data_IF_892124954371
#
_entry.id   IF_892124954371
#
_cell.length_a   1.000
_cell.length_b   1.000
_cell.length_c   1.000
_cell.angle_alpha   90.00
_cell.angle_beta   90.00
_cell.angle_gamma   90.00
#
_symmetry.space_group_name_H-M   'P 1'
#
loop_
_entity.id
_entity.type
_entity.pdbx_description
1 polymer ?
#
# COMPACT_ATOMS: atom_id res chain seq x y z
N UNK A 1 18.22 -23.08 -1.07
CA UNK A 1 17.55 -22.82 -0.15
C UNK A 1 16.11 -22.39 -1.16
N UNK A 2 15.23 -22.81 -0.96
CA UNK A 2 13.61 -22.02 -1.31
C UNK A 2 13.37 -20.55 -1.13
N UNK A 3 12.98 -20.11 -1.89
CA UNK A 3 12.43 -18.68 -1.56
C UNK A 3 11.30 -18.37 -0.71
N UNK A 4 11.15 -17.81 0.61
CA UNK A 4 10.19 -17.25 1.48
C UNK A 4 9.53 -16.83 0.52
N UNK A 5 7.58 -17.34 0.96
CA UNK A 5 6.57 -16.93 -0.03
C UNK A 5 6.23 -15.25 1.09
N UNK A 6 7.29 -14.61 0.87
CA UNK A 6 7.04 -12.85 1.67
C UNK A 6 7.64 -11.88 0.07
N UNK A 7 6.82 -11.29 0.10
CA UNK A 7 6.90 -10.49 -1.29
C UNK A 7 7.03 -8.96 -0.35
N UNK A 8 7.63 -8.02 -0.48
CA UNK A 8 7.63 -6.38 -0.29
C UNK A 8 7.73 -5.27 -1.50
N UNK A 9 7.95 -3.85 -1.12
CA UNK A 9 7.77 -2.88 -1.84
C UNK A 9 8.36 -1.86 -0.64
N UNK A 10 9.78 -1.31 -1.41
CA UNK A 10 10.64 -0.66 -1.10
C UNK A 10 10.42 0.96 -1.79
N UNK A 11 10.65 2.23 -0.44
CA UNK A 11 10.58 3.58 -1.43
C UNK A 11 11.57 4.38 -0.43
N UNK A 12 12.02 4.78 -1.28
CA UNK A 12 13.06 5.92 -1.10
C UNK A 12 13.07 6.50 0.41
N UNK A 13 13.95 6.57 1.09
CA UNK A 13 13.91 6.96 2.69
C UNK A 13 13.35 8.56 2.74
N UNK A 14 14.48 9.16 2.09
CA UNK A 14 13.69 10.86 2.09
C UNK A 14 12.31 10.99 1.99
N UNK A 15 12.05 10.61 0.58
CA UNK A 15 10.48 10.04 0.26
C UNK A 15 9.55 9.72 1.14
N UNK A 16 9.61 8.86 1.51
CA UNK A 16 9.20 8.08 2.82
C UNK A 16 9.20 8.72 4.28
N UNK A 17 10.04 9.39 4.47
CA UNK A 17 9.58 10.40 5.44
C UNK A 17 8.73 11.73 5.26
N UNK A 18 9.37 12.46 4.65
CA UNK A 18 7.97 13.14 3.38
C UNK A 18 6.76 13.14 3.51
N UNK A 19 6.55 11.70 2.47
CA UNK A 19 5.23 10.89 2.76
C UNK A 19 4.36 10.69 3.81
N UNK A 20 5.27 10.85 4.87
CA UNK A 20 4.67 9.95 6.33
C UNK A 20 4.36 11.36 7.23
N UNK A 21 4.75 12.55 7.42
CA UNK A 21 4.80 13.43 7.96
C UNK A 21 3.33 14.17 6.64
N UNK A 22 3.43 14.10 6.24
CA UNK A 22 2.36 14.41 5.06
C UNK A 22 1.13 14.32 5.25
N UNK A 23 1.11 12.82 4.73
CA UNK A 23 -0.09 11.61 5.36
C UNK A 23 -0.74 11.77 6.95
N UNK A 24 0.33 12.22 7.89
CA UNK A 24 -0.22 12.30 9.26
C UNK A 24 -1.04 13.65 9.56
N UNK A 25 -0.47 14.54 8.67
CA UNK A 25 -0.65 15.90 9.49
C UNK A 25 -2.18 16.05 8.09
N UNK A 26 -2.29 15.24 6.91
CA UNK A 26 -3.41 15.27 6.24
C UNK A 26 -4.88 14.20 6.99
N UNK A 27 -4.39 12.92 7.23
CA UNK A 27 -5.44 12.11 8.15
C UNK A 27 -5.94 12.76 9.55
N UNK A 28 -4.85 13.98 10.10
CA UNK A 28 -5.29 14.52 11.79
C UNK A 28 -5.96 15.73 11.14
N UNK A 29 -5.67 16.32 9.81
CA UNK A 29 -6.58 17.79 9.71
C UNK A 29 -8.17 17.39 9.31
N UNK A 30 -8.47 16.10 9.22
CA UNK A 30 -9.62 15.85 9.01
C UNK A 30 -10.97 15.34 10.47
N UNK A 31 -10.08 15.66 11.64
CA UNK A 31 -10.83 15.87 12.67
C UNK A 31 -11.01 17.03 13.12
N UNK A 32 -10.56 17.31 12.76
CA UNK A 32 -10.68 19.90 13.12
C UNK A 32 -11.83 20.21 12.62
N UNK A 33 -12.89 19.49 11.44
CA UNK A 33 -13.58 19.63 11.56
C UNK A 33 -15.18 19.74 12.55
N UNK A 34 -14.43 19.14 13.60
CA UNK A 34 -15.69 18.48 14.62
C UNK A 34 -14.89 19.52 15.69
N UNK A 35 -16.02 20.42 16.25
CA UNK A 35 -15.38 20.90 17.06
C UNK A 35 -15.04 20.60 18.44
N UNK A 36 -15.93 19.47 19.04
CA UNK A 36 -15.98 19.41 20.37
C UNK A 36 -14.75 18.24 21.08
N UNK A 37 -13.96 18.29 20.03
CA UNK A 37 -13.45 17.06 20.31
C UNK A 37 -12.52 17.48 21.50
N UNK A 38 -11.90 18.85 21.45
CA UNK A 38 -10.83 19.15 22.63
C UNK A 38 -11.57 18.83 23.88
N UNK A 39 -12.79 19.02 24.05
CA UNK A 39 -13.58 18.56 25.02
C UNK A 39 -12.95 17.80 26.38
N UNK A 40 -12.76 16.55 25.63
CA UNK A 40 -12.68 15.09 26.63
C UNK A 40 -11.38 15.70 27.69
N UNK A 41 -10.68 16.41 27.67
CA UNK A 41 -9.65 16.39 28.81
C UNK A 41 -10.12 17.02 29.69
N UNK A 42 -11.15 17.69 30.28
CA UNK A 42 -11.52 19.28 30.90
C UNK A 42 -12.28 18.32 32.04
N UNK A 43 -12.45 17.22 31.64
CA UNK A 43 -13.06 16.45 32.94
C UNK A 43 -12.03 15.46 33.90
N UNK A 44 -11.13 15.52 33.84
CA UNK A 44 -9.90 14.91 34.84
C UNK A 44 -9.63 15.97 36.10
N UNK A 45 -10.25 17.19 35.76
CA UNK A 45 -9.61 18.31 36.81
C UNK A 45 -10.10 18.13 37.73
N UNK A 46 -10.31 17.15 38.88
CA UNK A 46 -10.88 17.44 40.34
C UNK A 46 -10.30 16.27 41.37
N UNK A 47 -9.76 16.67 42.78
CA UNK A 47 -8.94 16.32 43.27
C UNK A 47 -7.66 15.68 43.01
N UNK A 48 -6.51 15.30 43.71
CA UNK A 48 -6.72 15.37 45.04
C UNK A 48 -5.33 16.59 45.43
N UNK A 49 -5.59 16.64 46.85
CA UNK A 49 -4.33 18.10 47.74
C UNK A 49 -3.26 17.36 47.73
N UNK A 50 -2.09 17.79 48.21
CA UNK A 50 -0.96 17.68 49.18
C UNK A 50 -0.21 16.83 49.99
N UNK A 51 0.71 15.98 49.34
CA UNK A 51 1.86 16.08 50.19
C UNK A 51 3.14 15.52 49.51
N UNK A 52 4.32 15.59 50.38
CA UNK A 52 5.91 15.84 49.71
C UNK A 52 6.16 14.89 49.94
N UNK A 53 7.55 14.42 49.04
CA UNK A 53 8.81 13.95 49.24
C UNK A 53 8.82 12.48 48.71
N UNK A 54 9.77 11.34 48.78
CA UNK A 54 11.06 11.40 48.39
C UNK A 54 11.20 10.84 46.92
N UNK A 55 12.44 10.94 46.56
CA UNK A 55 13.29 10.23 45.69
C UNK A 55 13.41 8.95 45.12
N UNK A 56 13.10 8.98 43.88
CA UNK A 56 14.33 7.57 43.22
C UNK A 56 14.00 7.91 41.58
N UNK A 57 15.32 6.99 40.70
CA UNK A 57 15.89 6.81 39.54
C UNK A 57 14.20 6.86 38.34
N UNK A 58 14.50 8.21 37.17
CA UNK A 58 15.00 7.43 36.11
C UNK A 58 14.20 6.71 35.07
N UNK A 59 12.96 6.40 35.42
CA UNK A 59 12.22 5.68 34.19
C UNK A 59 11.56 7.06 33.44
N UNK A 60 12.23 6.75 32.20
CA UNK A 60 11.73 8.05 30.90
C UNK A 60 10.12 7.53 29.98
N UNK A 61 9.52 7.60 31.01
CA UNK A 61 7.94 7.21 29.86
C UNK A 61 7.60 7.94 28.81
N UNK A 62 7.28 7.05 28.00
CA UNK A 62 6.33 7.17 27.05
C UNK A 62 5.08 8.84 27.44
N UNK A 63 4.25 9.09 26.47
CA UNK A 63 3.28 9.84 27.55
C UNK A 63 2.19 8.96 27.13
N UNK A 64 1.22 8.75 28.10
CA UNK A 64 0.63 7.74 28.45
C UNK A 64 -0.55 7.50 27.99
N UNK A 65 -0.22 5.79 27.21
CA UNK A 65 -1.10 5.13 26.57
C UNK A 65 -2.66 4.72 27.02
N UNK A 66 -2.95 5.19 28.38
CA UNK A 66 -4.37 4.93 28.68
C UNK A 66 -4.97 5.62 28.16
N UNK A 67 -4.83 7.29 27.63
CA UNK A 67 -5.91 7.97 26.82
C UNK A 67 -5.89 7.33 25.58
N UNK A 68 -4.95 6.54 24.62
CA UNK A 68 -5.19 6.32 23.09
C UNK A 68 -5.93 5.42 23.27
N UNK A 69 -6.40 4.21 24.30
CA UNK A 69 -7.24 2.94 24.46
C UNK A 69 -9.15 4.08 24.41
N UNK A 70 -8.82 4.75 25.63
CA UNK A 70 -10.53 5.33 25.57
C UNK A 70 -10.88 5.87 24.13
N UNK A 71 -9.98 6.38 23.12
CA UNK A 71 -10.18 7.32 21.75
C UNK A 71 -10.88 6.30 21.39
N UNK A 72 -10.47 5.02 21.49
CA UNK A 72 -10.63 3.93 20.30
C UNK A 72 -11.70 3.02 20.21
N UNK A 73 -12.16 3.22 21.70
CA UNK A 73 -13.52 2.49 22.19
C UNK A 73 -14.71 3.68 21.62
N UNK A 74 -14.35 5.23 21.85
CA UNK A 74 -15.66 5.50 21.16
C UNK A 74 -15.83 5.70 20.11
N UNK A 75 -15.09 5.37 19.30
CA UNK A 75 -15.19 5.09 17.61
C UNK A 75 -15.73 3.89 17.33
N UNK A 76 -16.42 2.90 18.10
CA UNK A 76 -16.70 1.28 17.84
C UNK A 76 -18.62 1.74 17.26
N UNK A 77 -18.73 2.60 16.53
CA UNK A 77 -20.01 2.84 16.37
C UNK A 77 -20.53 2.79 14.69
N UNK A 78 -20.08 2.00 14.02
CA UNK A 78 -20.78 1.58 12.76
C UNK A 78 -20.08 0.02 11.62
N UNK A 79 -21.17 -0.68 11.56
CA UNK A 79 -21.47 -2.08 11.09
C UNK A 79 -20.86 -1.87 10.11
N UNK A 80 -19.11 -1.57 9.26
CA UNK A 80 -18.58 -1.22 8.14
C UNK A 80 -17.34 -2.56 8.38
N UNK A 81 -17.02 -3.36 7.47
CA UNK A 81 -15.68 -4.64 7.82
C UNK A 81 -14.19 -3.07 7.30
N UNK A 82 -14.32 -2.28 7.80
CA UNK A 82 -13.48 -0.92 6.73
C UNK A 82 -12.45 -1.11 7.82
N UNK A 83 -11.55 -1.34 7.66
CA UNK A 83 -10.18 -1.33 8.68
C UNK A 83 -9.81 0.36 8.81
N UNK A 84 -10.14 0.77 10.20
CA UNK A 84 -9.58 2.63 10.07
C UNK A 84 -8.21 2.86 10.12
N UNK A 85 -7.95 3.78 9.54
CA UNK A 85 -6.37 4.04 9.62
C UNK A 85 -5.66 4.33 11.16
N UNK A 86 -6.66 4.47 11.80
CA UNK A 86 -6.21 4.58 13.02
C UNK A 86 -5.92 2.88 14.18
N UNK A 87 -6.17 2.37 13.28
CA UNK A 87 -5.80 0.71 13.44
C UNK A 87 -4.54 0.14 13.02
N UNK A 88 -3.81 1.00 12.09
CA UNK A 88 -3.29 0.42 11.05
C UNK A 88 -1.63 0.82 11.91
N UNK A 89 -0.88 -0.04 11.66
CA UNK A 89 0.82 0.61 11.93
C UNK A 89 1.03 1.23 10.52
N UNK A 90 2.01 2.33 10.54
CA UNK A 90 2.45 3.01 11.79
C UNK A 90 1.62 4.11 12.37
N UNK A 91 0.34 4.06 11.07
CA UNK A 91 -0.80 5.65 11.49
C UNK A 91 -1.21 5.34 12.64
N UNK A 92 -1.39 4.44 13.51
CA UNK A 92 -2.23 4.48 15.18
C UNK A 92 -1.48 4.73 15.92
N UNK A 93 -0.24 5.27 15.49
CA UNK A 93 0.46 6.17 16.86
C UNK A 93 0.65 7.60 15.98
N UNK A 94 0.71 7.28 15.49
CA UNK A 94 1.80 8.79 14.13
C UNK A 94 -0.10 9.65 14.27
N UNK A 95 -0.98 9.54 13.39
CA UNK A 95 -2.16 9.80 13.68
C UNK A 95 -2.69 11.31 14.82
N UNK A 96 -2.81 9.71 15.80
CA UNK A 96 -3.36 10.75 16.98
C UNK A 96 -2.75 11.73 17.64
N UNK A 97 -1.48 11.18 17.95
CA UNK A 97 -0.34 12.39 18.19
C UNK A 97 -0.61 13.54 17.25
N UNK A 98 -0.25 13.57 15.81
CA UNK A 98 -0.27 14.60 15.14
C UNK A 98 -1.77 15.21 15.00
N UNK A 99 -2.29 14.89 15.35
CA UNK A 99 -3.95 15.71 15.49
C UNK A 99 -3.97 16.10 16.77
N UNK A 100 -3.31 15.44 18.24
CA UNK A 100 -3.29 16.49 19.22
C UNK A 100 -1.92 18.41 19.03
N UNK A 101 -1.39 17.73 18.67
CA UNK A 101 -0.52 19.09 17.60
C UNK A 101 -1.52 20.19 16.80
N UNK A 102 -2.06 19.53 15.99
CA UNK A 102 -2.69 20.43 15.13
C UNK A 102 -4.01 21.16 16.18
N UNK A 103 -4.72 20.16 16.88
CA UNK A 103 -5.78 20.52 18.08
C UNK A 103 -5.45 21.78 18.48
N UNK A 104 -3.69 21.23 19.35
CA UNK A 104 -3.42 22.79 20.43
C UNK A 104 -3.32 23.99 19.57
N UNK A 105 -2.55 24.15 18.09
CA UNK A 105 -2.25 24.77 17.10
C UNK A 105 -3.16 25.50 16.57
N UNK A 106 -4.64 24.76 16.64
CA UNK A 106 -6.13 25.83 15.90
C UNK A 106 -6.16 26.39 17.20
N UNK A 107 -6.20 25.79 18.28
CA UNK A 107 -6.52 26.62 19.56
C UNK A 107 -5.83 27.61 20.14
N UNK A 108 -4.84 27.45 20.05
CA UNK A 108 -3.43 28.78 20.42
C UNK A 108 -4.18 29.91 19.10
N UNK A 109 -3.99 29.38 18.04
CA UNK A 109 -4.50 30.27 17.45
C UNK A 109 -6.15 31.33 17.65
N UNK A 110 -7.19 30.76 17.56
CA UNK A 110 -8.38 30.64 17.82
C UNK A 110 -7.75 32.03 19.60
N UNK A 111 -7.65 31.64 20.24
CA UNK A 111 -7.09 32.40 21.13
C UNK A 111 -6.52 33.71 21.51
N UNK A 112 -5.69 33.91 20.14
CA UNK A 112 -4.33 34.61 19.72
C UNK A 112 -5.13 35.73 18.55
N UNK A 113 -6.47 35.42 18.03
CA UNK A 113 -7.42 36.05 17.05
C UNK A 113 -6.79 36.14 15.81
N UNK A 114 -5.57 35.06 15.45
CA UNK A 114 -4.31 34.63 14.53
C UNK A 114 -5.31 34.09 12.86
N UNK A 115 -6.30 34.75 12.57
CA UNK A 115 -7.18 34.20 11.42
C UNK A 115 -6.46 34.18 10.11
N UNK A 116 -5.52 35.40 9.86
CA UNK A 116 -4.98 35.44 8.48
C UNK A 116 -3.34 35.32 8.54
N UNK A 117 -2.60 33.67 8.21
CA UNK A 117 -1.39 33.36 8.26
C UNK A 117 -0.82 32.97 6.82
N UNK A 118 0.48 34.24 6.55
CA UNK A 118 0.65 33.79 5.42
C UNK A 118 2.06 33.16 5.22
N UNK A 119 2.01 31.91 5.28
CA UNK A 119 3.31 31.70 5.17
C UNK A 119 3.25 30.69 3.79
N UNK A 120 4.46 30.27 3.29
CA UNK A 120 4.83 29.73 1.96
C UNK A 120 5.50 28.50 1.46
N UNK A 121 5.69 28.08 3.10
CA UNK A 121 6.74 26.69 3.30
C UNK A 121 5.39 26.44 4.07
N UNK A 122 4.99 25.12 3.43
CA UNK A 122 4.12 23.72 4.35
C UNK A 122 5.14 22.99 5.32
N UNK A 123 6.17 23.13 5.11
CA UNK A 123 7.17 22.31 5.97
C UNK A 123 7.37 23.25 7.14
N UNK A 124 7.48 24.40 6.71
CA UNK A 124 7.35 25.22 8.05
C UNK A 124 7.10 26.12 8.54
N UNK A 125 5.65 26.10 9.27
CA UNK A 125 4.61 26.32 9.61
C UNK A 125 3.77 26.82 11.07
N UNK A 126 4.69 26.77 12.20
CA UNK A 126 4.56 26.38 13.20
C UNK A 126 3.29 26.78 14.07
N UNK A 127 2.86 28.28 13.63
CA UNK A 127 1.36 28.62 14.15
C UNK A 127 0.09 27.57 13.87
N UNK A 128 0.50 27.10 12.24
CA UNK A 128 -0.43 26.17 11.77
C UNK A 128 -0.30 24.65 12.38
N UNK A 129 0.80 23.99 11.73
CA UNK A 129 1.03 22.61 12.27
C UNK A 129 2.55 22.21 12.39
N UNK A 130 2.86 20.76 13.17
CA UNK A 130 4.75 21.08 13.66
C UNK A 130 5.23 21.00 11.67
N UNK A 131 6.20 22.41 12.12
CA UNK A 131 7.20 21.75 11.44
C UNK A 131 8.06 20.47 11.08
N UNK A 132 8.28 20.46 9.82
CA UNK A 132 9.14 19.14 9.34
C UNK A 132 10.42 18.75 10.55
N UNK A 133 11.41 19.68 10.49
CA UNK A 133 12.26 19.59 11.60
C UNK A 133 12.02 19.15 12.67
N UNK A 134 11.20 19.52 13.35
CA UNK A 134 10.11 19.21 14.82
C UNK A 134 9.96 18.14 14.48
N UNK A 135 9.02 17.75 13.83
CA UNK A 135 8.51 16.66 13.33
C UNK A 135 9.80 15.22 13.23
N UNK A 136 10.82 15.27 12.75
CA UNK A 136 11.90 14.38 12.19
C UNK A 136 12.42 14.23 13.56
N UNK A 137 12.55 15.17 14.64
CA UNK A 137 13.61 15.17 15.89
C UNK A 137 12.69 14.49 16.78
N UNK A 138 11.32 14.57 16.76
CA UNK A 138 9.95 13.80 17.68
C UNK A 138 10.67 12.66 18.16
N UNK A 139 10.82 12.31 19.41
CA UNK A 139 10.92 10.43 20.09
C UNK A 139 10.07 9.89 19.05
N UNK A 140 8.59 9.74 18.92
CA UNK A 140 7.81 9.00 17.97
C UNK A 140 8.58 9.13 16.54
N UNK A 141 8.88 9.80 15.33
CA UNK A 141 9.98 9.89 14.47
C UNK A 141 11.16 8.56 14.89
N UNK A 142 11.42 9.25 15.55
CA UNK A 142 12.51 8.34 15.82
C UNK A 142 12.45 6.65 16.41
N UNK A 143 10.86 6.76 16.86
CA UNK A 143 10.70 5.21 17.21
C UNK A 143 9.60 4.74 16.46
N UNK A 144 8.93 5.00 14.90
CA UNK A 144 8.38 4.67 14.09
C UNK A 144 9.02 5.02 12.90
N UNK A 145 9.59 6.19 12.43
CA UNK A 145 9.64 6.57 11.00
C UNK A 145 11.35 6.28 10.83
N UNK A 146 11.93 6.47 11.70
CA UNK A 146 13.40 6.40 11.41
C UNK A 146 13.88 5.22 11.56
N UNK A 147 14.52 4.96 10.29
CA UNK A 147 15.21 3.38 9.71
C UNK A 147 13.59 2.38 9.98
N UNK A 148 12.59 2.72 9.94
CA UNK A 148 11.30 1.80 9.49
C UNK A 148 11.41 0.83 8.97
N UNK A 149 12.19 0.77 7.46
CA UNK A 149 12.28 -0.26 6.50
C UNK A 149 12.98 -1.31 7.19
N UNK A 150 14.41 -1.04 7.40
CA UNK A 150 15.31 -1.97 8.21
C UNK A 150 14.74 -2.64 8.95
N UNK A 151 13.80 -2.20 9.78
CA UNK A 151 13.38 -2.38 11.19
C UNK A 151 12.07 -3.00 11.16
N UNK A 152 11.40 -3.05 10.06
CA UNK A 152 10.36 -3.58 9.61
C UNK A 152 10.56 -5.05 8.64
N UNK A 153 11.69 -5.05 7.86
CA UNK A 153 12.31 -6.65 7.41
C UNK A 153 13.02 -6.90 8.25
N UNK A 154 13.78 -6.57 9.40
CA UNK A 154 14.38 -7.29 9.88
C UNK A 154 13.23 -7.68 11.58
N UNK A 155 12.07 -7.12 11.50
CA UNK A 155 10.86 -8.04 12.68
C UNK A 155 11.25 -6.99 13.97
N UNK A 156 11.72 -6.09 13.84
CA UNK A 156 11.95 -5.23 14.78
C UNK A 156 11.25 -3.83 15.26
N UNK A 157 9.94 -3.67 14.79
CA UNK A 157 9.08 -2.58 15.36
C UNK A 157 8.49 -2.61 16.40
N UNK A 158 7.85 -1.24 16.65
CA UNK A 158 7.02 -1.52 17.88
C UNK A 158 5.63 -2.27 17.83
N UNK A 159 5.75 -2.60 16.62
CA UNK A 159 4.41 -3.77 16.82
C UNK A 159 5.02 -5.09 15.96
N UNK A 160 5.84 -5.21 16.44
CA UNK A 160 6.53 -6.87 16.42
C UNK A 160 5.95 -7.43 17.77
N UNK A 161 5.55 -8.44 17.60
CA UNK A 161 5.04 -9.65 18.58
C UNK A 161 5.73 -9.79 19.70
N UNK A 162 7.13 -10.26 19.63
CA UNK A 162 8.25 -10.53 20.68
C UNK A 162 8.58 -9.12 21.26
N UNK A 163 8.41 -9.04 22.64
CA UNK A 163 8.89 -7.96 23.49
C UNK A 163 10.19 -7.45 23.04
N UNK A 164 11.08 -8.95 23.23
CA UNK A 164 12.49 -8.41 23.39
C UNK A 164 12.95 -7.93 21.78
N UNK A 165 12.00 -8.01 20.63
CA UNK A 165 12.45 -7.15 19.57
C UNK A 165 12.33 -5.73 19.61
N UNK A 166 11.50 -4.88 20.68
CA UNK A 166 11.13 -3.84 20.96
C UNK A 166 12.22 -3.44 22.14
N UNK A 167 13.20 -4.20 23.00
CA UNK A 167 14.29 -3.72 23.98
C UNK A 167 15.61 -4.01 22.51
N UNK A 168 15.58 -4.82 21.59
CA UNK A 168 16.82 -5.18 20.39
C UNK A 168 16.51 -3.31 19.83
N UNK A 169 15.61 -2.88 19.25
CA UNK A 169 15.28 -2.16 18.96
C UNK A 169 15.48 -0.64 19.22
N UNK A 170 15.56 -0.63 20.58
CA UNK A 170 15.66 0.45 21.80
C UNK A 170 17.32 0.73 21.82
N UNK A 171 18.02 -1.11 22.26
CA UNK A 171 19.83 -0.60 21.44
C UNK A 171 20.29 -0.74 20.73
N UNK A 172 19.44 -0.40 19.27
CA UNK A 172 19.86 -0.25 18.15
C UNK A 172 20.06 1.36 17.68
N UNK A 173 19.11 2.00 18.27
CA UNK A 173 18.67 3.12 18.16
C UNK A 173 19.62 4.08 19.43
N UNK A 174 19.99 3.32 20.51
CA UNK A 174 21.13 4.42 21.43
C UNK A 174 22.08 3.99 20.79
N UNK A 175 22.95 2.65 20.54
CA UNK A 175 24.43 2.30 20.26
C UNK A 175 23.86 1.93 18.46
N UNK A 176 24.02 3.18 17.52
CA UNK A 176 23.86 3.14 15.90
C UNK A 176 24.89 1.96 15.53
N UNK A 177 26.01 1.83 16.10
CA UNK A 177 27.21 0.86 15.65
C UNK A 177 26.57 -0.49 15.27
N UNK A 178 25.45 -0.92 16.42
CA UNK A 178 24.53 -2.16 16.35
C UNK A 178 23.82 -2.22 14.85
N UNK A 179 23.32 -0.94 14.21
CA UNK A 179 22.51 -0.79 13.34
C UNK A 179 23.16 -1.94 11.78
N UNK A 180 24.63 -1.88 12.16
CA UNK A 180 25.20 -2.48 10.74
C UNK A 180 24.27 -4.03 10.47
N UNK A 181 24.34 -4.86 12.18
CA UNK A 181 24.25 -6.40 12.19
C UNK A 181 22.70 -6.39 11.83
N UNK A 182 21.49 -5.69 12.27
CA UNK A 182 20.32 -5.25 12.02
C UNK A 182 20.14 -5.36 10.49
N UNK A 183 20.60 -4.41 9.63
CA UNK A 183 21.21 -4.03 8.12
C UNK A 183 21.27 -5.30 7.30
N UNK A 184 22.31 -6.25 8.23
CA UNK A 184 22.67 -7.38 7.64
C UNK A 184 21.96 -8.57 7.71
N UNK A 185 20.75 -8.50 8.56
CA UNK A 185 19.60 -9.83 8.86
C UNK A 185 18.86 -8.41 8.05
N UNK A 186 18.11 -7.49 7.62
CA UNK A 186 17.36 -6.67 6.40
C UNK A 186 17.63 -6.96 4.98
N UNK A 187 19.14 -7.33 4.54
CA UNK A 187 19.37 -7.61 3.55
C UNK A 187 19.59 -9.13 3.16
N UNK A 188 19.86 -9.90 4.07
CA UNK A 188 19.56 -11.36 4.20
C UNK A 188 17.70 -11.52 4.07
N UNK A 189 17.24 -10.90 4.56
CA UNK A 189 15.69 -11.63 4.10
C UNK A 189 15.03 -10.82 3.24
N UNK A 190 15.84 -9.97 2.63
CA UNK A 190 15.78 -9.35 0.88
C UNK A 190 15.68 -10.36 -0.04
N UNK A 191 17.00 -10.96 0.08
CA UNK A 191 17.69 -12.06 -0.75
C UNK A 191 17.02 -13.03 -0.93
N UNK A 192 15.84 -13.76 0.29
CA UNK A 192 15.55 -15.08 0.48
C UNK A 192 13.72 -14.70 0.50
N UNK A 193 13.25 -13.32 -0.10
CA UNK A 193 11.82 -12.65 -0.69
C UNK A 193 11.72 -13.58 -2.12
N UNK A 194 10.59 -13.55 -2.20
CA UNK A 194 9.73 -14.65 -3.24
C UNK A 194 10.41 -13.05 -5.16
N UNK A 195 9.67 -12.06 -4.49
CA UNK A 195 9.94 -10.85 -5.11
C UNK A 195 9.99 -9.31 -4.06
N UNK A 196 10.62 -8.40 -4.48
CA UNK A 196 10.98 -7.28 -4.28
C UNK A 196 10.69 -5.96 -5.04
N UNK A 197 9.87 -4.92 -4.51
CA UNK A 197 9.40 -3.98 -5.83
C UNK A 197 9.65 -2.91 -5.59
N UNK A 198 9.69 -1.12 -6.17
CA UNK A 198 10.44 0.16 -5.77
C UNK A 198 9.31 0.74 -6.01
N UNK A 199 8.61 1.74 -4.96
CA UNK A 199 7.56 2.44 -5.02
C UNK A 199 7.49 3.76 -6.11
N UNK A 200 9.04 4.49 -6.93
CA UNK A 200 9.49 5.01 -7.35
C UNK A 200 9.04 4.73 -9.24
N UNK A 201 9.36 3.33 -9.32
CA UNK A 201 8.29 2.35 -10.19
C UNK A 201 7.45 1.54 -10.12
N UNK A 202 6.84 2.03 -9.44
CA UNK A 202 5.40 1.33 -9.07
C UNK A 202 4.71 0.55 -10.04
N UNK A 203 4.85 1.27 -11.46
CA UNK A 203 4.64 0.50 -12.84
C UNK A 203 5.09 -1.09 -12.96
N UNK A 204 6.73 -0.99 -13.22
CA UNK A 204 7.15 -1.85 -13.85
C UNK A 204 7.10 -2.98 -12.43
N UNK A 205 7.29 -2.32 -10.87
CA UNK A 205 7.02 -3.57 -9.88
C UNK A 205 5.79 -4.01 -10.01
N UNK A 206 4.64 -3.36 -10.23
CA UNK A 206 3.50 -4.33 -10.46
C UNK A 206 3.30 -4.90 -11.26
N UNK A 207 3.79 -4.87 -12.87
CA UNK A 207 3.90 -6.13 -14.10
C UNK A 207 5.15 -6.92 -13.12
N UNK A 208 6.31 -6.46 -12.59
CA UNK A 208 6.69 -8.03 -12.51
C UNK A 208 6.26 -8.52 -11.23
N UNK A 209 5.55 -8.31 -10.21
CA UNK A 209 4.49 -9.04 -9.57
C UNK A 209 3.61 -9.34 -10.33
N UNK A 210 3.08 -9.31 -11.21
CA UNK A 210 1.75 -10.02 -11.83
C UNK A 210 2.08 -10.97 -12.23
N UNK A 211 3.62 -11.09 -13.16
CA UNK A 211 4.37 -12.57 -13.67
C UNK A 211 4.78 -12.84 -12.52
N UNK A 212 5.45 -12.87 -11.53
CA UNK A 212 5.77 -13.62 -10.18
C UNK A 212 4.73 -14.21 -9.31
N UNK A 213 3.80 -13.78 -8.96
CA UNK A 213 2.58 -14.73 -8.21
C UNK A 213 1.20 -14.68 -9.52
N UNK A 214 0.96 -14.01 -10.56
CA UNK A 214 -0.54 -13.67 -11.66
C UNK A 214 -0.51 -15.44 -11.58
N UNK A 215 -0.15 -15.79 -12.16
CA UNK A 215 -0.10 -17.24 -12.63
C UNK A 215 -0.82 -18.30 -11.47
N UNK A 216 -0.31 -17.93 -9.85
CA UNK A 216 -0.82 -18.67 -8.49
C UNK A 216 -2.20 -17.79 -8.70
N UNK A 217 -2.37 -16.75 -8.50
CA UNK A 217 -3.56 -15.95 -8.31
C UNK A 217 -4.75 -16.26 -9.57
N UNK A 218 -4.49 -16.70 -10.35
CA UNK A 218 -5.23 -16.97 -11.98
C UNK A 218 -5.70 -18.10 -11.89
N UNK A 219 -4.97 -19.18 -11.38
CA UNK A 219 -5.30 -21.23 -11.26
C UNK A 219 -6.15 -21.06 -9.66
N UNK A 220 -6.06 -20.53 -8.94
CA UNK A 220 -7.02 -20.31 -7.45
C UNK A 220 -8.18 -19.55 -7.71
N UNK A 221 -7.79 -18.15 -8.64
CA UNK A 221 -9.07 -18.10 -9.40
C UNK A 221 -10.32 -18.87 -10.45
N UNK A 222 -9.41 -19.36 -10.66
CA UNK A 222 -10.06 -20.48 -12.08
C UNK A 222 -10.42 -21.71 -10.97
N UNK A 223 -10.11 -22.02 -10.04
CA UNK A 223 -10.30 -23.60 -9.43
C UNK A 223 -11.63 -22.83 -8.33
N UNK A 224 -11.35 -21.68 -7.76
CA UNK A 224 -12.65 -21.15 -7.02
C UNK A 224 -13.79 -21.02 -7.92
N UNK A 225 -13.92 -20.47 -9.22
CA UNK A 225 -14.86 -20.57 -10.22
C UNK A 225 -15.42 -22.10 -10.31
N UNK A 226 -14.86 -22.64 -10.60
CA UNK A 226 -15.04 -24.30 -11.12
C UNK A 226 -15.65 -24.80 -9.86
N UNK A 227 -15.24 -24.56 -8.61
CA UNK A 227 -16.20 -25.29 -7.45
C UNK A 227 -17.42 -24.58 -7.48
N UNK A 228 -17.57 -22.89 -7.50
CA UNK A 228 -18.76 -22.45 -7.64
C UNK A 228 -19.72 -23.02 -8.94
N UNK A 229 -19.27 -23.19 -9.77
CA UNK A 229 -20.57 -23.99 -10.91
C UNK A 229 -20.78 -25.79 -9.78
N UNK A 230 -19.98 -26.28 -8.99
CA UNK A 230 -20.62 -27.38 -8.84
C UNK A 230 -21.69 -27.25 -7.46
N UNK A 231 -21.19 -26.18 -6.58
CA UNK A 231 -21.65 -26.01 -5.33
C UNK A 231 -23.35 -25.61 -5.02
N UNK A 232 -23.73 -25.62 -6.20
CA UNK A 232 -25.39 -25.01 -6.54
C UNK A 232 -26.47 -26.02 -6.03
N UNK A 233 -25.98 -27.42 -5.76
CA UNK A 233 -27.19 -28.31 -5.60
C UNK A 233 -26.65 -29.54 -4.59
N UNK A 234 -26.52 -28.78 -2.98
CA UNK A 234 -26.84 -29.73 -2.08
C UNK A 234 -26.70 -28.90 -0.58
N UNK A 235 -27.91 -28.79 -0.26
CA UNK A 235 -28.07 -27.63 1.23
C UNK A 235 -27.58 -29.40 2.22
N UNK A 236 -26.42 -29.16 2.95
CA UNK A 236 -26.35 -29.92 4.55
C UNK A 236 -26.19 -28.64 5.21
N UNK A 237 -26.19 -28.92 6.56
CA UNK A 237 -25.33 -27.37 7.64
C UNK A 237 -24.63 -28.07 8.23
N UNK A 238 -23.53 -27.83 8.59
CA UNK A 238 -22.14 -27.36 10.08
C UNK A 238 -22.44 -26.11 10.44
N UNK A 239 -22.95 -25.70 10.99
CA UNK A 239 -22.73 -24.61 12.04
C UNK A 239 -22.23 -25.13 12.98
N UNK A 240 -20.38 -24.95 13.32
CA UNK A 240 -20.01 -24.67 15.11
C UNK A 240 -20.63 -23.44 15.88
N UNK A 241 -21.56 -23.58 16.52
CA UNK A 241 -21.85 -22.73 17.68
C UNK A 241 -20.31 -22.48 18.56
N UNK A 242 -20.44 -21.57 19.57
CA UNK A 242 -21.53 -20.56 20.35
C UNK A 242 -21.64 -19.38 20.37
N UNK A 243 -22.74 -18.69 21.25
CA UNK A 243 -23.11 -17.19 21.24
C UNK A 243 -22.17 -16.99 22.38
N UNK A 244 -22.64 -15.97 23.53
CA UNK A 244 -24.16 -14.86 23.37
C UNK A 244 -24.15 -13.66 24.00
N UNK A 245 -24.90 -12.71 23.98
CA UNK A 245 -26.36 -12.57 23.94
C UNK A 245 -26.75 -11.85 25.17
N UNK A 246 -26.65 -10.76 25.46
CA UNK A 246 -28.35 -10.19 26.41
C UNK A 246 -28.86 -9.17 25.73
N UNK A 247 -30.29 -8.86 25.05
CA UNK A 247 -30.53 -7.64 24.92
C UNK A 247 -30.95 -6.97 26.12
N UNK A 248 -31.44 -5.72 25.12
CA UNK A 248 -32.56 -5.36 25.82
C UNK A 248 -33.23 -3.82 24.79
N UNK A 249 -34.49 -3.87 24.46
CA UNK A 249 -34.60 -2.68 23.42
C UNK A 249 -35.06 -1.38 24.49
N UNK A 250 -35.27 -0.56 23.59
CA UNK A 250 -36.51 0.39 23.13
C UNK A 250 -35.21 1.28 22.26
N UNK A 251 -36.96 2.35 21.56
CA UNK A 251 -37.09 3.96 21.28
C UNK A 251 -36.22 4.88 20.53
N UNK A 252 -36.46 4.67 19.01
CA UNK A 252 -36.52 5.90 18.46
C UNK A 252 -36.23 6.91 18.75
N UNK A 253 -35.11 7.85 17.42
CA UNK A 253 -35.73 8.46 16.92
C UNK A 253 -34.79 8.49 15.60
N UNK A 254 -35.22 9.31 14.34
CA UNK A 254 -35.46 10.42 12.97
C UNK A 254 -33.76 10.50 13.00
N UNK A 255 -33.38 9.50 11.93
CA UNK A 255 -32.59 9.23 10.63
C UNK A 255 -33.56 10.04 9.36
N UNK A 256 -32.90 11.69 9.68
CA UNK A 256 -33.25 12.25 7.75
C UNK A 256 -32.33 11.81 6.76
N UNK A 257 -33.44 11.23 6.45
CA UNK A 257 -32.72 10.24 5.05
C UNK A 257 -33.20 10.93 3.02
N UNK A 258 -31.47 11.88 3.09
CA UNK A 258 -31.69 12.03 1.60
C UNK A 258 -31.44 10.88 0.73
N UNK A 259 -32.57 10.34 0.02
CA UNK A 259 -33.21 9.57 -0.71
C UNK A 259 -32.46 9.85 -2.26
N UNK A 260 -31.46 9.69 -3.38
CA UNK A 260 -31.48 9.07 -4.58
C UNK A 260 -32.01 9.85 -5.41
N UNK A 261 -30.81 10.85 -6.43
CA UNK A 261 -30.87 10.74 -7.37
C UNK A 261 -29.81 9.81 -7.86
N UNK A 262 -30.57 8.54 -8.85
CA UNK A 262 -29.54 7.20 -8.78
C UNK A 262 -30.44 7.05 -10.33
N UNK A 263 -29.95 7.87 -11.35
CA UNK A 263 -30.02 7.64 -12.90
C UNK A 263 -28.93 8.98 -13.95
N UNK A 264 -28.33 8.41 -14.03
CA UNK A 264 -27.61 7.72 -15.43
C UNK A 264 -26.51 7.66 -15.61
N UNK A 265 -26.35 6.07 -15.08
CA UNK A 265 -24.64 5.58 -16.29
C UNK A 265 -24.72 3.65 -16.41
N UNK A 266 -26.12 3.49 -17.33
CA UNK A 266 -26.14 2.27 -17.27
C UNK A 266 -25.06 1.92 -18.34
N UNK A 267 -23.83 1.53 -18.49
CA UNK A 267 -22.70 0.79 -19.29
C UNK A 267 -22.95 -0.87 -19.09
N UNK A 268 -23.94 -1.01 -19.81
CA UNK A 268 -23.83 -2.68 -20.08
C UNK A 268 -22.46 -2.87 -20.70
N UNK A 269 -21.78 -3.29 -19.92
CA UNK A 269 -20.35 -4.11 -20.14
C UNK A 269 -19.56 -4.51 -19.56
N UNK A 270 -19.27 -5.70 -19.14
CA UNK A 270 -19.36 -7.35 -20.11
C UNK A 270 -19.62 -8.29 -18.76
N UNK A 271 -20.37 -8.52 -18.37
CA UNK A 271 -20.41 -9.84 -17.40
C UNK A 271 -21.28 -10.85 -18.13
N UNK A 272 -19.83 -11.27 -19.22
CA UNK A 272 -20.67 -12.64 -20.08
C UNK A 272 -19.39 -13.42 -20.52
N UNK A 273 -18.59 -13.95 -19.70
CA UNK A 273 -18.01 -15.12 -20.53
C UNK A 273 -17.15 -15.51 -19.39
N UNK A 274 -16.68 -16.92 -19.29
CA UNK A 274 -15.47 -17.35 -18.66
C UNK A 274 -14.26 -17.09 -19.22
N UNK A 275 -13.86 -15.90 -19.42
CA UNK A 275 -12.49 -15.37 -20.48
C UNK A 275 -11.32 -15.62 -19.42
N UNK A 276 -10.44 -16.56 -19.52
CA UNK A 276 -9.54 -16.94 -18.76
C UNK A 276 -8.35 -15.84 -18.54
N UNK A 277 -8.44 -15.38 -17.10
CA UNK A 277 -7.84 -14.41 -17.00
C UNK A 277 -6.49 -14.53 -17.14
N UNK A 278 -5.31 -13.31 -17.72
CA UNK A 278 -4.30 -12.94 -18.12
C UNK A 278 -3.29 -12.03 -17.53
N UNK A 279 -2.29 -12.33 -17.38
CA UNK A 279 -1.48 -11.08 -16.41
C UNK A 279 -1.34 -9.33 -17.54
N UNK A 280 -1.40 -9.47 -19.13
CA UNK A 280 -1.92 -8.45 -19.62
C UNK A 280 -3.50 -7.80 -18.85
N UNK A 281 -4.25 -9.06 -19.12
CA UNK A 281 -5.81 -8.22 -18.15
C UNK A 281 -5.69 -7.80 -16.87
N UNK A 282 -5.26 -8.61 -16.21
CA UNK A 282 -5.08 -8.18 -14.47
C UNK A 282 -4.14 -7.08 -14.53
N UNK A 283 -3.31 -6.36 -15.76
CA UNK A 283 -3.12 -5.16 -15.39
C UNK A 283 -3.59 -4.20 -16.15
N UNK A 284 -4.44 -4.04 -17.09
CA UNK A 284 -5.44 -3.24 -17.28
C UNK A 284 -6.42 -2.81 -16.35
N UNK A 285 -6.63 -4.12 -15.45
CA UNK A 285 -7.90 -3.64 -14.13
C UNK A 285 -7.19 -3.18 -13.26
N UNK A 286 -5.97 -3.43 -13.07
CA UNK A 286 -4.82 -2.61 -11.69
C UNK A 286 -4.66 -1.25 -12.15
N UNK A 287 -4.81 -0.91 -13.51
CA UNK A 287 -4.44 0.30 -14.19
C UNK A 287 -5.67 1.49 -13.76
N UNK A 288 -6.88 0.49 -14.11
CA UNK A 288 -8.32 1.22 -13.89
C UNK A 288 -8.07 1.60 -12.02
N UNK A 289 -8.13 0.55 -11.51
CA UNK A 289 -8.32 0.55 -10.15
C UNK A 289 -7.37 1.73 -9.64
N UNK A 290 -5.93 1.79 -9.91
CA UNK A 290 -4.97 3.04 -9.33
C UNK A 290 -5.71 4.00 -9.96
N UNK A 291 -5.77 4.51 -11.20
CA UNK A 291 -6.45 5.36 -11.53
C UNK A 291 -7.69 6.18 -10.36
N UNK A 292 -8.84 5.07 -10.83
CA UNK A 292 -9.98 5.54 -9.70
C UNK A 292 -9.49 6.20 -7.57
N UNK A 293 -8.61 5.56 -7.76
CA UNK A 293 -7.40 5.26 -6.18
C UNK A 293 -6.89 6.38 -6.14
N UNK A 294 -6.11 7.45 -7.10
CA UNK A 294 -5.81 8.19 -7.06
C UNK A 294 -6.74 9.55 -6.98
N UNK A 295 -7.85 9.29 -7.69
CA UNK A 295 -9.19 10.61 -7.57
C UNK A 295 -9.08 10.76 -6.37
N UNK A 296 -9.78 9.55 -5.88
CA UNK A 296 -10.47 9.86 -4.46
C UNK A 296 -9.33 10.18 -3.56
N UNK A 297 -7.96 9.87 -3.59
CA UNK A 297 -6.95 10.47 -2.25
C UNK A 297 -7.05 11.41 -2.87
N UNK A 298 -6.93 12.49 -3.87
CA UNK A 298 -6.46 13.62 -4.14
C UNK A 298 -7.33 14.30 -3.79
N UNK A 299 -8.78 14.38 -3.78
CA UNK A 299 -10.31 14.77 -3.40
C UNK A 299 -10.32 15.20 -2.03
N UNK A 300 -9.81 13.86 -1.75
CA UNK A 300 -9.94 13.14 0.19
C UNK A 300 -8.58 14.69 0.90
N UNK A 301 -7.73 14.47 0.37
CA UNK A 301 -6.68 15.55 0.62
C UNK A 301 -6.74 17.36 0.58
N UNK A 302 -7.45 18.11 -0.91
CA UNK A 302 -8.17 18.84 -0.89
C UNK A 302 -8.89 18.97 0.36
N UNK A 303 -10.02 18.29 0.87
CA UNK A 303 -11.23 18.94 1.84
C UNK A 303 -9.79 18.35 3.21
N UNK A 304 -9.08 17.94 3.25
CA UNK A 304 -8.03 17.55 4.73
C UNK A 304 -7.24 18.99 5.13
N UNK A 305 -7.07 19.49 4.17
CA UNK A 305 -6.34 20.81 4.00
C UNK A 305 -6.81 21.93 3.88
N UNK A 306 -8.36 22.25 3.57
CA UNK A 306 -8.88 23.12 4.00
C UNK A 306 -8.81 23.33 5.58
N UNK A 307 -8.50 22.87 6.29
CA UNK A 307 -8.73 22.88 7.62
C UNK A 307 -7.56 23.55 8.36
N UNK A 308 -7.05 23.58 7.72
CA UNK A 308 -4.70 23.66 7.64
C UNK A 308 -4.38 24.65 6.55
N UNK A 309 -5.39 25.48 6.05
CA UNK A 309 -4.45 26.35 5.40
C UNK A 309 -3.85 27.72 6.17
N UNK A 310 -2.68 28.04 4.91
CA UNK A 310 -2.07 27.83 3.64
C UNK A 310 -1.66 26.47 3.34
N UNK A 311 -1.38 25.75 4.42
CA UNK A 311 -0.76 24.20 4.35
C UNK A 311 -0.98 23.70 2.86
N UNK A 312 -0.20 23.59 2.09
CA UNK A 312 -0.04 22.69 0.61
C UNK A 312 0.78 21.99 0.62
N UNK A 313 1.08 21.04 0.85
CA UNK A 313 2.46 19.97 -0.06
C UNK A 313 2.19 19.70 -0.85
N UNK A 314 3.64 19.76 -1.70
CA UNK A 314 3.59 19.42 -2.99
C UNK A 314 5.01 18.94 -3.38
N UNK A 315 5.20 18.35 -4.04
CA UNK A 315 6.96 17.70 -4.96
C UNK A 315 7.61 18.77 -5.15
N UNK A 316 6.99 20.14 -5.31
CA UNK A 316 7.99 21.09 -5.62
C UNK A 316 8.21 22.36 -4.52
N UNK A 317 7.56 21.93 -3.59
CA UNK A 317 7.76 22.36 -2.03
C UNK A 317 8.61 21.56 -1.51
N UNK A 318 8.91 20.18 -1.66
CA UNK A 318 10.04 19.31 -1.03
C UNK A 318 11.38 19.75 -1.78
N UNK A 319 11.36 20.67 -2.61
CA UNK A 319 12.67 20.85 -3.55
C UNK A 319 13.23 22.49 -2.66
N UNK A 320 11.89 22.82 -1.72
CA UNK A 320 12.58 24.58 -0.79
C UNK A 320 12.87 23.49 0.86
N UNK A 321 12.53 22.69 0.99
CA UNK A 321 13.24 22.29 2.31
C UNK A 321 14.94 22.24 2.52
N UNK A 322 15.32 23.15 3.31
CA UNK A 322 16.80 23.40 3.86
C UNK A 322 17.50 21.87 3.39
N UNK A 323 18.59 21.87 2.74
CA UNK A 323 19.58 21.08 2.48
C UNK A 323 20.24 20.50 3.86
N UNK A 324 19.79 21.24 4.65
CA UNK A 324 20.26 21.00 6.21
C UNK A 324 19.29 19.64 7.10
N UNK A 325 18.44 19.85 7.18
CA UNK A 325 17.00 19.20 7.02
C UNK A 325 16.78 17.76 6.28
N UNK A 326 17.32 18.22 5.26
CA UNK A 326 17.48 17.04 4.35
C UNK A 326 18.53 16.22 4.56
N UNK A 327 20.02 16.74 5.01
CA UNK A 327 21.22 15.79 5.24
C UNK A 327 20.79 15.09 7.00
N UNK A 328 20.10 15.75 8.16
CA UNK A 328 19.40 15.42 8.79
C UNK A 328 18.54 13.96 8.81
N UNK A 329 17.77 14.26 8.12
CA UNK A 329 16.90 13.07 7.20
C UNK A 329 17.56 11.91 6.86
N UNK A 330 18.75 12.29 5.96
CA UNK A 330 19.86 10.92 5.52
C UNK A 330 20.50 10.63 6.58
N UNK A 331 21.04 11.48 7.62
CA UNK A 331 21.70 10.91 8.80
C UNK A 331 20.76 10.38 9.78
N UNK A 332 19.34 10.28 10.20
CA UNK A 332 18.50 9.79 10.64
C UNK A 332 18.02 8.07 9.86
N UNK A 333 18.06 8.58 8.40
CA UNK A 333 17.91 7.07 7.89
C UNK A 333 18.48 6.39 7.12
N UNK A 334 19.89 6.02 8.28
CA UNK A 334 21.74 5.58 7.08
C UNK A 334 21.22 3.93 6.84
N UNK A 335 20.40 3.53 7.69
CA UNK A 335 20.61 2.03 7.50
C UNK A 335 18.98 2.01 6.49
N UNK A 336 18.26 2.66 6.47
CA UNK A 336 16.88 2.59 5.12
C UNK A 336 18.04 2.90 3.85
N UNK A 337 19.25 4.00 4.00
CA UNK A 337 19.32 4.31 2.44
C UNK A 337 20.79 3.05 2.11
N UNK A 338 21.13 2.81 2.96
CA UNK A 338 22.01 1.29 2.64
C UNK A 338 21.04 -0.07 2.09
N UNK A 339 20.24 -0.16 2.51
CA UNK A 339 19.05 -0.88 2.19
C UNK A 339 18.20 -0.85 1.07
N UNK A 340 17.88 0.40 1.22
CA UNK A 340 17.05 1.32 -0.34
C UNK A 340 18.02 0.92 -1.64
N UNK A 341 19.22 0.79 -1.57
CA UNK A 341 20.28 0.60 -2.65
C UNK A 341 20.71 -0.72 -2.84
N UNK A 342 20.46 -1.54 -1.79
CA UNK A 342 20.68 -3.25 -2.01
C UNK A 342 19.37 -3.21 -2.74
N UNK A 343 18.00 -2.86 -2.42
CA UNK A 343 16.72 -3.46 -2.71
C UNK A 343 16.44 -2.69 -4.12
N UNK A 344 17.34 -1.73 -4.93
CA UNK A 344 17.37 -1.48 -6.10
C UNK A 344 18.00 -2.22 -7.22
N UNK A 345 19.36 -3.25 -6.38
CA UNK A 345 20.62 -3.84 -7.41
C UNK A 345 19.07 -5.32 -7.34
N UNK A 346 18.56 -5.82 -6.11
CA UNK A 346 18.14 -6.92 -6.32
C UNK A 346 16.84 -6.69 -7.87
N UNK A 347 15.88 -5.22 -7.64
CA UNK A 347 14.96 -5.22 -8.61
C UNK A 347 15.74 -4.61 -10.07
N UNK A 348 16.74 -4.31 -10.23
CA UNK A 348 17.26 -4.48 -11.31
C UNK A 348 17.70 -5.48 -11.70
N UNK A 349 18.36 -6.92 -11.14
CA UNK A 349 18.18 -8.06 -11.46
C UNK A 349 16.98 -8.95 -11.84
N UNK A 350 15.91 -8.17 -10.57
CA UNK A 350 14.78 -9.06 -11.19
C UNK A 350 14.20 -8.77 -12.64
N UNK A 351 14.18 -7.22 -12.70
CA UNK A 351 14.02 -7.05 -14.10
C UNK A 351 14.45 -7.09 -15.32
N UNK A 352 15.88 -7.51 -15.22
CA UNK A 352 16.48 -8.36 -16.20
C UNK A 352 16.11 -9.52 -16.27
N UNK A 353 16.17 -10.30 -15.34
CA UNK A 353 15.71 -11.81 -15.14
C UNK A 353 14.36 -11.94 -16.12
N UNK A 354 13.61 -11.08 -15.93
CA UNK A 354 12.08 -11.14 -16.45
C UNK A 354 11.97 -10.62 -17.81
N UNK A 355 12.64 -9.26 -18.32
CA UNK A 355 13.35 -9.34 -19.95
C UNK A 355 13.78 -10.53 -20.56
N UNK A 356 14.76 -10.91 -20.02
CA UNK A 356 15.54 -12.16 -20.50
C UNK A 356 14.39 -13.08 -21.14
N UNK A 357 13.54 -13.25 -20.16
CA UNK A 357 12.83 -14.42 -20.72
C UNK A 357 11.53 -14.30 -21.37
N UNK A 358 11.02 -12.74 -21.51
CA UNK A 358 10.25 -11.90 -21.81
C UNK A 358 10.73 -12.54 -23.53
N UNK A 359 11.61 -11.74 -24.04
CA UNK A 359 12.44 -12.14 -25.20
C UNK A 359 12.54 -13.22 -25.35
N UNK A 360 13.21 -14.72 -24.43
CA UNK A 360 13.48 -15.46 -25.00
C UNK A 360 11.74 -16.51 -25.34
N UNK A 361 10.90 -15.87 -24.81
CA UNK A 361 8.95 -16.33 -25.15
C UNK A 361 9.17 -16.18 -27.07
N UNK A 362 9.79 -14.44 -26.97
CA UNK A 362 9.17 -14.43 -28.30
C UNK A 362 10.35 -14.58 -29.26
N UNK A 363 11.33 -14.79 -29.58
CA UNK A 363 11.67 -15.60 -30.18
C UNK A 363 11.56 -16.83 -30.41
N UNK A 364 11.55 -17.56 -28.99
CA UNK A 364 10.55 -19.26 -29.60
C UNK A 364 9.33 -18.48 -30.37
N UNK A 365 8.55 -18.25 -29.97
CA UNK A 365 7.61 -18.37 -30.59
C UNK A 365 7.58 -17.49 -32.56
N UNK A 366 8.32 -16.37 -32.64
CA UNK A 366 9.18 -16.29 -34.25
C UNK A 366 9.62 -17.34 -34.79
N UNK A 367 10.28 -18.43 -34.23
CA UNK A 367 11.20 -19.57 -34.58
C UNK A 367 10.06 -20.46 -34.92
N UNK A 368 9.21 -20.78 -33.88
CA UNK A 368 8.12 -21.83 -34.20
C UNK A 368 7.31 -21.05 -35.35
N UNK A 369 6.34 -19.84 -35.45
CA UNK A 369 5.66 -19.39 -36.30
C UNK A 369 6.16 -19.42 -38.03
N UNK A 370 7.88 -18.95 -38.00
CA UNK A 370 8.16 -19.43 -39.47
C UNK A 370 8.43 -20.48 -39.92
N UNK A 371 8.99 -21.68 -38.76
CA UNK A 371 9.01 -23.23 -39.54
C UNK A 371 7.78 -23.58 -40.11
N UNK A 372 6.69 -23.57 -39.04
CA UNK A 372 5.46 -23.79 -38.96
C UNK A 372 4.71 -23.29 -40.86
N UNK A 373 4.82 -21.94 -40.78
CA UNK A 373 4.54 -21.09 -41.90
C UNK A 373 5.15 -21.94 -43.29
N UNK A 374 6.48 -22.34 -42.89
CA UNK A 374 7.58 -22.53 -44.04
C UNK A 374 6.82 -24.11 -44.48
N UNK A 375 6.87 -24.75 -43.28
CA UNK A 375 6.32 -26.12 -43.57
C UNK A 375 4.47 -26.58 -44.34
N UNK A 376 3.65 -25.36 -44.00
CA UNK A 376 2.86 -25.32 -44.77
C UNK A 376 2.52 -24.90 -46.04
N UNK A 377 3.49 -23.98 -46.50
CA UNK A 377 3.67 -23.69 -47.93
C UNK A 377 4.39 -25.18 -48.46
N UNK A 378 5.21 -25.74 -48.08
CA UNK A 378 5.87 -26.94 -48.34
C UNK A 378 4.78 -28.18 -48.61
N UNK A 379 3.62 -28.13 -48.08
CA UNK A 379 2.65 -29.56 -48.24
C UNK A 379 1.80 -28.98 -49.19
N UNK A 380 1.29 -27.32 -48.82
CA UNK A 380 0.27 -27.06 -50.31
C UNK A 380 0.92 -27.86 -51.20
N UNK A 381 2.28 -26.77 -51.32
CA UNK A 381 2.83 -26.92 -52.96
C UNK A 381 3.13 -28.57 -53.27
N UNK A 382 3.27 -29.04 -52.43
CA UNK A 382 3.48 -30.85 -52.92
C UNK A 382 1.89 -31.38 -52.62
N UNK A 383 0.70 -30.87 -52.47
CA UNK A 383 -0.48 -30.95 -52.65
C UNK A 383 -1.15 -30.89 -54.24
N UNK A 384 -0.71 -29.56 -54.71
CA UNK A 384 -1.27 -29.10 -55.87
C UNK A 384 -0.03 -29.79 -56.98
N UNK A 385 1.22 -29.92 -56.57
CA UNK A 385 1.36 -30.90 -57.48
C UNK A 385 0.96 -32.19 -57.47
N UNK A 386 0.62 -32.96 -56.61
CA UNK A 386 0.02 -34.49 -56.89
C UNK A 386 -1.21 -34.74 -57.79
N UNK A 387 -2.30 -32.88 -57.25
CA UNK A 387 -3.52 -32.63 -58.07
C UNK A 387 -3.36 -32.49 -59.52
N UNK A 388 -2.46 -31.85 -59.89
CA UNK A 388 -1.76 -31.55 -61.42
C UNK A 388 -0.97 -33.14 -61.97
N UNK A 389 -0.50 -33.63 -61.45
CA UNK A 389 -0.21 -34.88 -62.12
C UNK A 389 -1.07 -35.98 -62.44
N UNK A 390 -1.81 -35.93 -60.86
CA UNK A 390 -3.73 -36.57 -61.32
C UNK A 390 -4.61 -36.20 -62.34
N UNK A 391 -4.20 -34.66 -62.56
CA UNK A 391 -5.35 -34.03 -63.78
C UNK A 391 -4.80 -34.34 -65.03
N UNK A 392 -3.31 -34.05 -65.44
CA UNK A 392 -2.61 -34.62 -66.26
C UNK A 392 -2.14 -35.68 -67.10
N UNK A 393 -2.59 -36.72 -65.84
CA UNK A 393 -3.15 -38.34 -66.11
C UNK A 393 -4.42 -38.46 -66.59
N UNK A 394 -5.38 -37.98 -65.94
CA UNK A 394 -6.64 -37.86 -66.62
C UNK A 394 -6.83 -37.66 -67.69
N UNK A 395 -6.58 -36.54 -68.09
CA UNK A 395 -6.11 -35.85 -69.27
C UNK A 395 -5.97 -36.38 -70.51
N UNK A 396 -4.80 -37.14 -70.44
CA UNK A 396 -3.71 -38.45 -71.24
C UNK A 396 -4.79 -39.66 -71.16
N UNK A 397 -5.37 -40.05 -69.98
CA UNK A 397 -6.53 -41.31 -70.49
C UNK A 397 -7.73 -40.54 -71.60
N UNK A 398 -8.29 -39.69 -71.43
CA UNK A 398 -8.81 -39.07 -71.96
C UNK A 398 -8.68 -38.44 -73.46
N UNK A 399 -7.76 -37.86 -73.61
CA UNK A 399 -7.11 -37.64 -75.42
C UNK A 399 -6.26 -39.34 -76.04
N UNK A 400 -6.18 -40.45 -75.49
CA UNK A 400 -5.77 -41.70 -75.91
C UNK A 400 -7.19 -42.59 -75.94
N UNK A 401 -8.32 -42.13 -76.02
CA UNK A 401 -9.51 -42.53 -76.08
C UNK A 401 -10.06 -41.68 -77.92
N UNK A 402 -9.19 -41.08 -78.69
CA UNK A 402 -9.90 -40.68 -79.68
C UNK A 402 -8.73 -40.77 -80.78
N UNK A 403 -8.93 -42.04 -81.56
CA UNK A 403 -7.62 -42.63 -82.83
C UNK A 403 -9.61 -43.02 -83.72
N UNK A 404 -9.63 -42.79 -84.88
CA UNK A 404 -10.58 -43.40 -86.00
C UNK A 404 -9.82 -44.18 -86.61
#
# INVERSE_FOLDING_TARGET
MEKTSVVTVLRNPIDRVFSTYEFSVEVAARFLVQPNLTSVQQMTGHRHTTRTNVVDEGFSTLPNLTSVKQVTGRMRTTRTNRVSTLNIWPWKYLVPWMREDLFVRRDVRKLRGIDDIKSSDPYNMEDVLMPLEKFINDPIAHDIVHNGATFQIAGLTNNSYLENSHKVRHCVQKYKVLGKYVLQVAKKRLDNMLYVGLTEDHRNSAIMFANVVGAQVISQQMASNATGEGAANMKSEQSSFFPDTELDNNDQQNSTSDKKVAETASTKNTAKNGENMTVGKLMEAYEVCISNLRVEQARRRIVSLEEILPANFTKEARLQVPEAVLQQIRSLNSLDLDLYEYAQDIFAKQHREYTDKLLAVGALENMFGNNLWKLTMWTVLLVLLFLFLLFENARREKTSKVKI
#
